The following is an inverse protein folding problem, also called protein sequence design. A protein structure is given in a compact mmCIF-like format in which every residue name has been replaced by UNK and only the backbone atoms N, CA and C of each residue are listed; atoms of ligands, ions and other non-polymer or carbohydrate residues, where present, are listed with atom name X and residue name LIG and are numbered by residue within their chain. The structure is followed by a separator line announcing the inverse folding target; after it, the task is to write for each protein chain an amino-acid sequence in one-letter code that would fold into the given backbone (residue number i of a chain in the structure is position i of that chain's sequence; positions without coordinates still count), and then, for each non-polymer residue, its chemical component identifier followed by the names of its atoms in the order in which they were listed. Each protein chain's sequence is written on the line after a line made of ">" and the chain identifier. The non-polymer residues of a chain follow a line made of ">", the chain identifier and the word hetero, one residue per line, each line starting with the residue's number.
data_IF_689419672765
#
_entry.id   IF_689419672765
#
_cell.length_a   1.000
_cell.length_b   1.000
_cell.length_c   1.000
_cell.angle_alpha   90.00
_cell.angle_beta   90.00
_cell.angle_gamma   90.00
#
_symmetry.space_group_name_H-M   'P 1'
#
loop_
_entity.id
_entity.type
_entity.pdbx_description
1 polymer ?
#
# COMPACT_ATOMS: atom_id res chain seq x y z
N UNK A 1 -9.40 33.72 -24.86
CA UNK A 1 -9.53 34.10 -23.74
C UNK A 1 -10.15 34.00 -22.73
N UNK A 2 -10.73 32.66 -22.59
CA UNK A 2 -11.30 32.29 -21.49
C UNK A 2 -10.89 31.16 -20.95
N UNK A 3 -9.83 30.31 -21.19
CA UNK A 3 -9.74 29.43 -21.31
C UNK A 3 -7.85 28.99 -20.67
N UNK A 4 -7.61 30.07 -20.35
CA UNK A 4 -6.17 30.21 -19.47
C UNK A 4 -6.48 30.17 -18.04
N UNK A 5 -7.10 30.99 -17.30
CA UNK A 5 -7.55 31.53 -16.91
C UNK A 5 -8.24 30.03 -15.62
N UNK A 6 -8.73 29.34 -15.80
CA UNK A 6 -8.66 27.99 -15.95
C UNK A 6 -7.67 26.54 -15.17
N UNK A 7 -6.16 26.97 -15.52
CA UNK A 7 -5.20 26.06 -15.88
C UNK A 7 -4.54 26.26 -14.42
N UNK A 8 -4.91 27.59 -14.07
CA UNK A 8 -3.88 27.97 -12.84
C UNK A 8 -4.24 27.38 -11.54
N UNK A 9 -5.66 27.38 -11.32
CA UNK A 9 -6.33 26.46 -9.69
C UNK A 9 -5.76 24.56 -9.89
N UNK A 10 -5.51 24.44 -11.00
CA UNK A 10 -5.38 22.83 -11.42
C UNK A 10 -3.92 22.67 -11.44
N UNK A 11 -2.96 23.16 -11.82
CA UNK A 11 -1.74 23.29 -11.67
C UNK A 11 -1.36 23.74 -10.11
N UNK A 12 -2.08 24.72 -9.52
CA UNK A 12 -1.30 24.81 -8.11
C UNK A 12 -1.92 23.58 -7.22
N UNK A 13 -3.44 23.14 -7.34
CA UNK A 13 -3.78 21.89 -6.80
C UNK A 13 -2.72 20.52 -6.97
N UNK A 14 -2.06 20.26 -8.40
CA UNK A 14 -1.11 19.45 -8.91
C UNK A 14 0.24 19.71 -7.92
N UNK A 15 0.59 20.50 -7.88
CA UNK A 15 1.84 20.51 -6.98
C UNK A 15 1.71 20.61 -5.95
N UNK A 16 0.31 20.91 -4.92
CA UNK A 16 -0.06 20.70 -3.79
C UNK A 16 -0.27 19.67 -3.65
N UNK A 17 -0.83 18.37 -3.99
CA UNK A 17 -1.63 17.12 -3.82
C UNK A 17 0.26 16.15 -3.81
N UNK A 18 1.31 16.48 -4.98
CA UNK A 18 2.69 15.81 -5.09
C UNK A 18 3.28 16.28 -3.85
N UNK A 19 3.30 17.14 -2.88
CA UNK A 19 3.88 17.73 -1.65
C UNK A 19 3.28 17.16 -0.47
N UNK A 20 2.05 16.89 -0.29
CA UNK A 20 1.53 16.84 0.92
C UNK A 20 2.56 16.32 2.06
N UNK A 21 2.08 16.64 3.17
CA UNK A 21 2.59 16.82 4.58
C UNK A 21 3.82 17.35 4.92
N UNK A 22 5.23 17.21 4.08
CA UNK A 22 6.61 17.05 4.92
C UNK A 22 6.52 18.46 4.67
N UNK A 23 6.40 19.52 3.58
CA UNK A 23 6.40 20.95 3.38
C UNK A 23 5.73 21.69 4.88
N UNK A 24 4.49 21.40 4.63
CA UNK A 24 3.41 21.85 6.26
C UNK A 24 4.42 21.35 7.16
N UNK A 25 4.92 20.79 7.54
CA UNK A 25 5.88 20.30 8.57
C UNK A 25 6.98 21.01 8.56
N UNK A 26 7.62 21.69 7.79
CA UNK A 26 8.73 22.49 7.84
C UNK A 26 8.35 23.86 7.48
N UNK A 27 6.89 24.43 7.85
CA UNK A 27 6.64 25.55 7.18
C UNK A 27 5.58 26.41 9.08
N UNK A 28 5.66 24.99 9.70
CA UNK A 28 5.30 24.99 10.96
C UNK A 28 6.31 25.35 11.67
N UNK A 29 7.67 24.27 11.53
CA UNK A 29 8.93 24.24 11.94
C UNK A 29 9.86 25.49 11.94
N UNK A 30 9.71 26.40 10.78
CA UNK A 30 10.17 27.62 10.56
C UNK A 30 9.82 28.60 11.36
N UNK A 31 8.54 29.02 11.46
CA UNK A 31 7.49 29.76 11.76
C UNK A 31 8.06 29.91 13.57
N UNK A 32 8.85 30.88 13.83
CA UNK A 32 9.00 31.59 15.28
C UNK A 32 8.03 31.76 16.01
N UNK A 33 6.98 32.46 15.38
CA UNK A 33 5.53 32.75 16.39
C UNK A 33 4.41 31.67 16.42
N UNK A 34 4.81 29.96 16.00
CA UNK A 34 4.03 29.32 16.05
C UNK A 34 4.81 28.26 17.27
N UNK A 35 6.16 28.16 17.41
CA UNK A 35 6.83 27.34 18.44
C UNK A 35 6.47 28.20 19.99
N UNK A 36 5.90 29.21 19.76
CA UNK A 36 5.56 29.81 21.01
C UNK A 36 4.57 30.00 21.80
N UNK A 37 3.19 28.83 21.54
CA UNK A 37 2.13 28.73 21.59
C UNK A 37 2.33 27.61 22.63
N UNK A 38 1.40 27.95 23.59
CA UNK A 38 1.27 26.91 25.14
C UNK A 38 1.21 25.96 24.90
N UNK A 39 0.19 25.16 23.97
CA UNK A 39 -0.10 24.15 23.30
C UNK A 39 0.91 23.33 22.40
N UNK A 40 1.70 23.94 21.50
CA UNK A 40 3.14 23.74 20.70
C UNK A 40 3.76 22.98 21.77
N UNK A 41 4.08 23.84 22.77
CA UNK A 41 5.09 23.48 23.88
C UNK A 41 5.18 22.49 24.57
N UNK A 42 3.59 22.22 25.23
CA UNK A 42 3.15 20.84 25.76
C UNK A 42 3.32 19.45 25.10
N UNK A 43 2.88 19.74 23.58
CA UNK A 43 3.18 18.42 22.75
C UNK A 43 4.72 17.99 22.61
N UNK A 44 5.82 19.21 22.84
CA UNK A 44 7.55 19.18 22.60
C UNK A 44 7.69 18.66 24.10
N UNK A 45 7.29 18.12 25.19
CA UNK A 45 7.70 18.17 26.63
C UNK A 45 7.52 16.45 26.38
N UNK A 46 6.76 15.51 26.34
CA UNK A 46 5.64 14.40 26.28
C UNK A 46 7.52 13.79 25.85
N UNK A 47 8.69 13.44 25.96
CA UNK A 47 9.52 12.47 25.67
C UNK A 47 10.97 12.68 26.59
N UNK A 48 11.00 12.89 28.03
CA UNK A 48 12.01 12.46 28.97
C UNK A 48 12.05 11.07 29.31
N UNK A 49 12.87 9.99 29.30
CA UNK A 49 12.81 9.00 30.87
C UNK A 49 14.29 9.66 31.31
N UNK A 50 14.17 9.18 32.56
CA UNK A 50 15.58 10.03 33.71
C UNK A 50 15.88 8.19 33.47
N UNK A 51 17.34 8.47 33.32
CA UNK A 51 17.98 7.14 33.89
C UNK A 51 18.71 7.26 35.71
N UNK A 52 18.76 5.98 36.00
CA UNK A 52 19.94 6.08 37.47
C UNK A 52 21.61 5.79 36.64
N UNK A 53 21.92 6.61 37.19
CA UNK A 53 23.78 6.36 37.50
C UNK A 53 24.36 4.65 38.26
N UNK A 54 25.16 3.87 37.80
CA UNK A 54 26.24 3.59 38.13
C UNK A 54 27.20 3.12 37.65
N UNK A 55 28.95 3.12 38.00
CA UNK A 55 29.83 3.35 38.00
C UNK A 55 30.72 2.12 37.29
N UNK A 56 31.88 1.51 37.00
CA UNK A 56 32.74 1.57 37.23
C UNK A 56 33.57 0.91 35.83
N UNK A 57 35.01 0.99 36.05
CA UNK A 57 36.17 1.34 34.71
C UNK A 57 37.24 0.03 34.62
N UNK A 58 37.46 -0.12 33.55
CA UNK A 58 38.66 -0.68 32.77
C UNK A 58 38.87 -2.14 32.92
N UNK A 59 39.85 -2.60 32.48
CA UNK A 59 40.81 -2.39 31.01
C UNK A 59 40.66 -3.54 29.83
N UNK A 60 40.96 -2.94 28.75
CA UNK A 60 41.00 -3.68 27.18
C UNK A 60 41.62 -4.85 27.22
N UNK A 61 41.36 -5.40 25.65
CA UNK A 61 41.95 -7.01 25.75
C UNK A 61 42.79 -6.71 24.06
N UNK A 62 43.18 -7.60 23.55
CA UNK A 62 44.58 -7.73 22.84
C UNK A 62 43.91 -8.01 21.13
N UNK A 63 44.41 -7.92 19.70
CA UNK A 63 43.92 -7.60 18.65
C UNK A 63 42.88 -8.95 18.03
N UNK A 64 42.36 -9.00 17.09
CA UNK A 64 41.92 -9.96 15.97
C UNK A 64 42.15 -10.88 15.52
N UNK A 65 41.73 -11.93 15.00
CA UNK A 65 41.37 -12.55 13.96
C UNK A 65 40.28 -12.44 13.10
N UNK A 66 40.39 -11.68 11.92
CA UNK A 66 39.69 -12.00 10.83
C UNK A 66 37.88 -11.90 11.24
N UNK A 67 36.78 -11.23 11.05
CA UNK A 67 35.45 -10.86 11.77
C UNK A 67 34.61 -10.81 10.50
N UNK A 68 33.96 -12.59 10.34
CA UNK A 68 33.02 -12.65 9.26
C UNK A 68 31.87 -11.57 9.77
N UNK A 69 31.55 -11.03 8.61
CA UNK A 69 30.25 -10.49 8.05
C UNK A 69 28.65 -10.73 8.52
N UNK A 70 28.29 -10.21 10.29
CA UNK A 70 27.36 -11.23 10.68
C UNK A 70 25.55 -10.69 9.93
N UNK A 71 25.34 -11.27 9.01
CA UNK A 71 24.47 -11.06 8.34
C UNK A 71 23.22 -11.46 8.88
N UNK A 72 22.44 -10.86 9.63
CA UNK A 72 21.18 -11.37 11.01
C UNK A 72 20.89 -13.00 10.48
N UNK A 73 19.90 -13.28 11.64
CA UNK A 73 19.51 -14.51 11.30
C UNK A 73 18.10 -14.54 10.53
N UNK A 74 18.56 -15.21 9.01
CA UNK A 74 17.35 -16.08 7.99
C UNK A 74 18.42 -15.54 6.89
N UNK A 75 19.32 -15.89 6.73
CA UNK A 75 19.45 -15.35 5.40
C UNK A 75 19.74 -16.65 4.05
N UNK A 76 19.09 -16.41 3.02
CA UNK A 76 19.16 -17.09 1.89
C UNK A 76 20.13 -15.74 1.10
N UNK A 77 21.90 -15.99 1.15
CA UNK A 77 22.95 -14.71 1.27
C UNK A 77 23.06 -14.46 -0.25
N UNK A 78 22.19 -14.86 -1.28
CA UNK A 78 22.13 -14.68 -2.93
C UNK A 78 22.07 -13.24 -3.19
N UNK A 79 21.27 -12.06 -3.06
CA UNK A 79 20.31 -10.93 -3.43
C UNK A 79 20.69 -10.15 -2.98
N UNK A 80 21.89 -9.12 -3.59
CA UNK A 80 22.65 -8.14 -3.81
C UNK A 80 22.23 -7.28 -4.67
N UNK A 81 22.56 -5.68 -4.53
CA UNK A 81 22.45 -4.54 -5.25
C UNK A 81 23.18 -4.84 -6.62
N UNK A 82 24.13 -5.63 -6.50
CA UNK A 82 24.97 -6.18 -8.01
C UNK A 82 24.57 -7.08 -8.83
N UNK A 83 23.32 -8.03 -8.46
CA UNK A 83 22.86 -8.42 -9.19
C UNK A 83 21.53 -7.57 -10.52
N UNK A 84 21.50 -6.57 -10.10
CA UNK A 84 20.95 -5.84 -11.20
C UNK A 84 21.39 -4.54 -11.43
N UNK A 85 20.91 -4.09 -12.58
CA UNK A 85 21.25 -3.14 -13.58
C UNK A 85 19.94 -1.91 -13.04
N UNK A 86 20.50 -1.16 -12.31
CA UNK A 86 19.97 0.35 -12.18
C UNK A 86 19.88 0.92 -13.16
N UNK A 87 18.16 1.34 -13.76
CA UNK A 87 18.54 2.19 -15.13
C UNK A 87 18.04 3.67 -14.86
N UNK A 88 16.62 3.42 -14.17
CA UNK A 88 16.15 4.93 -14.23
C UNK A 88 15.31 5.43 -13.33
N UNK A 89 15.67 6.27 -12.66
CA UNK A 89 14.21 6.71 -11.09
C UNK A 89 13.10 6.99 -11.78
N UNK A 90 12.19 6.15 -11.46
CA UNK A 90 10.52 6.55 -11.49
C UNK A 90 9.99 6.68 -11.04
N UNK A 91 10.26 7.23 -9.59
CA UNK A 91 9.38 7.86 -8.20
C UNK A 91 10.66 8.27 -7.19
N UNK A 92 9.73 9.15 -6.10
CA UNK A 92 10.60 9.57 -5.29
C UNK A 92 9.39 9.38 -4.17
N UNK A 93 9.85 8.98 -2.71
CA UNK A 93 8.70 9.08 -1.50
C UNK A 93 9.61 9.30 -0.03
N UNK A 94 8.63 9.25 0.74
CA UNK A 94 9.35 10.10 1.70
C UNK A 94 10.61 9.51 2.62
N UNK A 95 11.31 8.50 2.49
CA UNK A 95 12.94 7.90 2.86
C UNK A 95 13.42 7.22 1.65
N UNK A 96 13.20 7.42 0.37
CA UNK A 96 14.25 7.23 -0.13
C UNK A 96 13.24 7.05 -1.99
N UNK A 97 13.99 6.27 -2.70
CA UNK A 97 13.47 6.35 -4.46
C UNK A 97 13.22 5.22 -5.21
N UNK A 98 12.10 5.10 -5.85
CA UNK A 98 11.95 3.93 -6.65
C UNK A 98 12.46 3.74 -7.90
N UNK A 99 13.53 3.19 -8.40
CA UNK A 99 14.00 2.55 -9.22
C UNK A 99 13.65 1.62 -10.02
N UNK A 100 13.61 2.04 -11.54
CA UNK A 100 13.82 0.79 -12.88
C UNK A 100 15.07 -0.08 -12.42
N UNK A 101 14.70 -1.40 -12.49
CA UNK A 101 16.12 -2.18 -12.62
C UNK A 101 15.80 -3.24 -12.96
N UNK A 102 17.03 -4.19 -14.20
CA UNK A 102 16.89 -5.28 -14.59
C UNK A 102 17.46 -6.15 -14.07
N UNK A 103 17.11 -7.25 -13.31
CA UNK A 103 17.85 -8.97 -12.61
C UNK A 103 18.77 -9.67 -14.04
N UNK A 104 20.09 -9.36 -13.33
CA UNK A 104 21.22 -9.50 -14.78
C UNK A 104 21.06 -11.21 -14.86
N UNK A 105 20.37 -12.12 -14.11
CA UNK A 105 20.26 -12.71 -14.57
C UNK A 105 18.94 -14.03 -15.37
N UNK A 106 18.12 -13.37 -14.83
CA UNK A 106 16.77 -13.47 -15.47
C UNK A 106 15.99 -12.93 -16.56
N UNK A 107 16.87 -11.47 -16.46
CA UNK A 107 16.40 -10.69 -17.43
C UNK A 107 15.23 -9.85 -17.48
N UNK A 108 14.55 -9.86 -16.58
CA UNK A 108 13.16 -9.26 -15.58
C UNK A 108 13.47 -8.01 -15.09
N UNK A 109 12.71 -7.39 -15.68
CA UNK A 109 12.51 -5.85 -15.38
C UNK A 109 11.52 -5.93 -13.47
N UNK A 110 12.14 -4.93 -12.73
CA UNK A 110 11.55 -4.74 -11.79
C UNK A 110 11.41 -3.42 -10.79
N UNK A 111 10.77 -3.01 -10.25
CA UNK A 111 10.47 -1.65 -9.41
C UNK A 111 11.72 -1.86 -8.15
N UNK A 112 12.62 -0.89 -7.70
CA UNK A 112 13.42 -1.34 -7.04
C UNK A 112 13.09 -0.16 -5.83
N UNK A 113 12.56 -0.07 -4.49
CA UNK A 113 12.45 0.80 -3.76
C UNK A 113 13.59 0.50 -2.73
N UNK A 114 14.39 1.60 -3.00
CA UNK A 114 15.44 2.15 -1.96
C UNK A 114 15.39 3.22 -1.07
N UNK A 115 15.43 2.68 0.31
CA UNK A 115 15.18 3.45 1.49
C UNK A 115 16.19 3.91 2.34
N UNK A 116 16.78 5.20 2.88
CA UNK A 116 18.13 5.00 3.83
C UNK A 116 17.64 5.25 4.99
N UNK A 117 18.47 3.97 5.41
CA UNK A 117 18.20 3.95 7.13
C UNK A 117 18.08 4.81 8.00
N UNK A 118 19.01 6.32 7.62
CA UNK A 118 19.24 6.91 8.44
C UNK A 118 17.89 7.94 8.33
N UNK A 119 17.32 7.77 7.60
CA UNK A 119 16.09 9.18 7.43
C UNK A 119 15.06 8.19 7.76
N UNK A 120 14.59 7.26 7.96
CA UNK A 120 14.19 5.60 8.91
C UNK A 120 13.98 6.53 10.26
N UNK A 121 15.14 6.15 11.11
CA UNK A 121 15.06 6.14 12.03
C UNK A 121 15.01 7.67 12.72
N UNK A 122 15.64 8.57 11.92
CA UNK A 122 15.39 10.11 12.51
C UNK A 122 13.79 10.21 12.20
N UNK A 123 12.77 9.93 11.19
CA UNK A 123 11.51 9.60 11.76
C UNK A 123 10.77 8.92 12.48
N UNK A 124 11.37 7.88 13.03
CA UNK A 124 10.95 6.97 14.15
C UNK A 124 9.93 5.83 13.41
N UNK A 125 10.31 5.25 12.41
CA UNK A 125 9.56 4.86 11.07
C UNK A 125 9.76 3.46 10.91
N UNK A 126 10.62 3.06 11.48
CA UNK A 126 11.08 1.74 11.65
C UNK A 126 10.51 0.67 11.66
N UNK A 127 9.46 0.60 12.83
CA UNK A 127 8.01 -0.47 12.64
C UNK A 127 7.50 -0.31 11.46
N UNK A 128 6.88 0.59 11.15
CA UNK A 128 6.39 0.47 10.02
C UNK A 128 7.28 -0.29 8.63
N UNK A 129 8.38 0.61 8.21
CA UNK A 129 8.80 -0.44 7.20
C UNK A 129 9.15 -1.81 7.62
N UNK A 130 9.16 -2.37 8.41
CA UNK A 130 9.49 -3.72 8.98
C UNK A 130 7.70 -4.75 8.81
N UNK A 131 6.78 -3.37 9.17
CA UNK A 131 5.29 -3.93 9.18
C UNK A 131 4.79 -4.41 7.57
N UNK A 132 5.64 -3.14 7.07
CA UNK A 132 5.33 -3.42 4.98
C UNK A 132 5.89 -4.41 4.38
N UNK A 133 7.15 -4.80 4.98
CA UNK A 133 8.03 -6.11 4.70
C UNK A 133 7.16 -7.27 5.15
N UNK A 134 6.66 -7.29 6.49
CA UNK A 134 6.03 -8.58 6.70
C UNK A 134 4.60 -8.98 6.00
N UNK A 135 3.91 -7.65 5.96
CA UNK A 135 2.80 -7.93 4.67
C UNK A 135 2.73 -8.81 3.69
N UNK A 136 4.15 -8.09 3.05
CA UNK A 136 4.50 -8.14 1.76
C UNK A 136 5.53 -9.94 1.97
N UNK A 137 5.86 -10.18 2.58
CA UNK A 137 6.44 -11.52 2.33
C UNK A 137 5.09 -12.74 3.08
N UNK A 138 4.20 -12.49 3.46
CA UNK A 138 2.85 -13.05 3.72
C UNK A 138 2.49 -13.96 2.54
N UNK A 139 3.20 -14.25 1.37
CA UNK A 139 2.80 -14.80 0.48
C UNK A 139 1.71 -14.41 -0.38
N UNK A 140 1.39 -12.70 -0.17
CA UNK A 140 -0.13 -12.12 -0.71
C UNK A 140 0.27 -12.82 -2.70
N UNK A 141 -0.40 -13.61 -2.59
CA UNK A 141 -0.44 -14.27 -3.89
C UNK A 141 -1.95 -13.82 -4.59
N UNK A 142 -2.20 -12.51 -5.05
CA UNK A 142 -3.47 -11.74 -5.76
C UNK A 142 -3.09 -11.09 -6.73
N UNK A 143 -3.88 -11.36 -7.93
CA UNK A 143 -3.42 -10.92 -9.38
C UNK A 143 -3.34 -8.94 -9.09
N UNK A 144 -4.15 -8.69 -8.61
CA UNK A 144 -4.13 -7.30 -8.50
C UNK A 144 -3.06 -6.91 -7.25
N UNK A 145 -2.14 -7.38 -6.56
CA UNK A 145 -2.33 -6.67 -5.39
C UNK A 145 -0.32 -6.86 -6.25
N UNK A 146 0.40 -5.78 -5.56
CA UNK A 146 2.07 -6.06 -5.84
C UNK A 146 2.87 -7.15 -5.24
N UNK A 147 3.34 -7.77 -5.76
CA UNK A 147 4.80 -8.82 -5.09
C UNK A 147 5.62 -8.00 -4.90
N UNK A 148 6.28 -8.93 -3.55
CA UNK A 148 7.58 -8.65 -3.16
C UNK A 148 8.16 -9.77 -4.02
N UNK A 149 9.69 -9.52 -4.82
CA UNK A 149 10.51 -10.40 -4.81
C UNK A 149 11.93 -10.87 -4.10
N UNK A 150 12.31 -9.88 -3.65
CA UNK A 150 13.45 -9.73 -2.52
C UNK A 150 13.13 -8.89 -1.99
N UNK A 151 13.89 -8.64 -0.52
CA UNK A 151 14.23 -7.79 0.44
C UNK A 151 15.78 -7.59 0.79
N UNK A 152 16.39 -7.06 0.76
CA UNK A 152 17.69 -6.61 1.08
C UNK A 152 18.35 -5.68 1.36
N UNK A 153 19.62 -5.40 1.93
CA UNK A 153 19.99 -4.55 2.61
C UNK A 153 21.53 -3.99 2.89
N UNK A 154 21.63 -3.24 2.89
CA UNK A 154 23.40 -2.52 2.97
C UNK A 154 23.34 -1.94 4.52
N UNK A 155 24.71 -1.42 4.32
CA UNK A 155 24.82 -0.74 5.97
C UNK A 155 23.88 0.21 5.96
N UNK A 156 23.67 1.13 5.15
CA UNK A 156 23.02 2.17 5.17
C UNK A 156 21.37 2.53 4.26
N UNK A 157 21.61 1.35 3.68
CA UNK A 157 20.25 1.61 3.12
C UNK A 157 19.48 -0.12 2.70
N UNK A 158 18.10 0.08 2.42
CA UNK A 158 16.84 -1.09 2.86
C UNK A 158 16.62 -0.95 1.43
N UNK A 159 16.58 -2.31 0.44
CA UNK A 159 15.54 -2.26 -1.13
C UNK A 159 14.89 -3.70 -0.90
N UNK A 160 13.73 -2.84 -1.33
CA UNK A 160 12.55 -3.80 -1.73
C UNK A 160 12.48 -4.17 -3.15
N UNK A 161 12.56 -4.87 -3.53
CA UNK A 161 12.64 -5.38 -5.19
C UNK A 161 10.78 -6.02 -5.60
N UNK A 162 10.10 -5.60 -6.43
CA UNK A 162 8.41 -5.38 -6.07
C UNK A 162 8.28 -5.87 -8.05
N UNK A 163 7.04 -6.20 -8.22
CA UNK A 163 6.33 -6.45 -9.22
C UNK A 163 7.14 -4.82 -10.37
N UNK A 164 7.41 -4.63 -11.55
CA UNK A 164 7.39 -3.46 -12.11
C UNK A 164 5.97 -3.18 -12.97
N UNK A 165 5.10 -2.40 -12.61
CA UNK A 165 4.16 -1.61 -13.16
C UNK A 165 3.98 -0.69 -14.14
N UNK A 166 3.70 -0.63 -15.26
CA UNK A 166 4.07 0.44 -16.10
C UNK A 166 2.84 0.91 -16.92
N UNK A 167 1.61 0.86 -16.46
CA UNK A 167 0.50 1.36 -16.92
C UNK A 167 0.28 2.80 -16.56
N UNK A 168 0.58 2.94 -15.03
CA UNK A 168 0.95 4.14 -14.61
C UNK A 168 -0.62 3.93 -13.56
N UNK A 169 -0.20 5.50 -12.56
CA UNK A 169 -1.34 5.51 -11.59
C UNK A 169 -2.55 6.12 -12.10
N UNK A 170 -3.55 5.10 -11.59
CA UNK A 170 -5.04 5.83 -11.66
C UNK A 170 -4.91 7.16 -11.84
N UNK A 171 -4.79 7.75 -10.39
CA UNK A 171 -4.86 9.15 -10.41
C UNK A 171 -4.58 9.64 -11.84
N UNK A 172 -2.96 9.68 -12.53
CA UNK A 172 -3.09 10.17 -13.90
C UNK A 172 -3.50 10.19 -14.63
N UNK A 173 -4.43 9.01 -15.00
CA UNK A 173 -5.96 8.53 -15.99
C UNK A 173 -6.39 9.15 -15.67
N UNK A 174 -7.22 9.48 -14.81
CA UNK A 174 -8.27 10.19 -13.95
C UNK A 174 -8.46 11.35 -13.89
N UNK A 175 -7.14 12.41 -13.80
CA UNK A 175 -7.23 13.44 -14.02
C UNK A 175 -6.79 13.95 -15.47
N UNK A 176 -6.53 13.05 -16.46
CA UNK A 176 -6.88 13.91 -17.92
C UNK A 176 -7.98 13.50 -18.36
N UNK A 177 -8.73 12.01 -17.82
CA UNK A 177 -10.16 12.27 -18.73
C UNK A 177 -11.27 12.84 -17.98
N UNK A 178 -11.12 13.58 -16.64
CA UNK A 178 -11.72 14.32 -15.31
C UNK A 178 -12.55 13.01 -14.71
N UNK A 179 -13.02 12.35 -15.54
CA UNK A 179 -14.24 11.01 -14.55
C UNK A 179 -14.07 9.60 -15.86
N UNK A 180 -14.05 9.01 -15.20
CA UNK A 180 -14.18 7.65 -15.78
C UNK A 180 -16.04 7.64 -16.02
N UNK A 181 -16.12 6.66 -17.33
CA UNK A 181 -17.37 6.15 -17.85
C UNK A 181 -17.85 4.89 -16.66
N UNK A 182 -19.11 4.91 -16.15
CA UNK A 182 -19.21 3.84 -15.20
C UNK A 182 -19.05 2.50 -15.59
N UNK A 183 -18.91 1.85 -16.86
CA UNK A 183 -18.41 0.70 -16.90
C UNK A 183 -17.12 0.32 -16.53
N UNK A 184 -16.10 1.39 -16.80
CA UNK A 184 -14.85 1.84 -16.49
C UNK A 184 -14.55 1.80 -14.81
N UNK A 185 -15.32 2.40 -14.49
CA UNK A 185 -15.27 2.73 -12.72
C UNK A 185 -15.89 1.36 -12.07
N UNK A 186 -16.83 0.29 -12.41
CA UNK A 186 -17.34 -0.80 -12.37
C UNK A 186 -15.93 -1.80 -12.03
N UNK A 187 -15.47 -2.24 -13.55
CA UNK A 187 -14.33 -3.03 -13.50
C UNK A 187 -13.74 -2.61 -12.55
N UNK A 188 -12.61 -1.68 -12.18
CA UNK A 188 -11.95 -1.16 -11.39
C UNK A 188 -12.35 -1.52 -10.16
N UNK A 189 -13.85 -0.93 -9.80
CA UNK A 189 -13.70 -0.89 -8.33
C UNK A 189 -14.26 -2.49 -8.11
N UNK A 190 -14.43 -3.74 -8.76
CA UNK A 190 -14.23 -5.10 -8.44
C UNK A 190 -12.62 -5.29 -7.85
N UNK A 191 -12.04 -5.43 -9.09
CA UNK A 191 -10.60 -5.48 -8.77
C UNK A 191 -9.82 -4.99 -7.78
N UNK A 192 -10.35 -3.96 -7.29
CA UNK A 192 -9.37 -3.06 -5.99
C UNK A 192 -10.71 -3.96 -4.77
N UNK A 193 -11.96 -4.18 -4.93
CA UNK A 193 -12.92 -4.66 -4.04
C UNK A 193 -12.31 -6.31 -3.91
N UNK A 194 -11.89 -7.03 -4.89
CA UNK A 194 -11.06 -8.06 -4.99
C UNK A 194 -9.54 -8.31 -4.23
N UNK A 195 -9.06 -7.63 -4.73
CA UNK A 195 -7.80 -7.32 -3.31
C UNK A 195 -7.56 -7.07 -2.34
N UNK A 196 -8.65 -5.96 -1.79
CA UNK A 196 -8.97 -6.14 -0.17
C UNK A 196 -9.43 -6.68 0.40
N UNK A 197 -10.75 -7.18 -0.38
CA UNK A 197 -11.44 -8.79 0.28
C UNK A 197 -10.43 -9.81 0.59
N UNK A 198 -9.69 -10.41 -0.19
CA UNK A 198 -7.83 -11.06 0.10
C UNK A 198 -7.24 -10.73 0.94
N UNK A 199 -7.06 -9.16 1.07
CA UNK A 199 -6.20 -8.84 2.25
C UNK A 199 -7.04 -9.07 3.71
N UNK A 200 -8.17 -8.76 3.63
CA UNK A 200 -9.60 -8.82 4.97
C UNK A 200 -8.98 -10.34 5.36
N UNK A 201 -9.11 -10.99 4.46
CA UNK A 201 -9.19 -12.75 4.66
C UNK A 201 -8.29 -13.23 5.24
N UNK A 202 -6.69 -12.18 5.08
CA UNK A 202 -5.67 -12.40 5.94
C UNK A 202 -5.67 -11.85 7.38
N UNK A 203 -6.72 -11.43 7.68
CA UNK A 203 -6.52 -10.24 8.96
C UNK A 203 -5.64 -9.46 8.70
N UNK A 204 -5.93 -8.71 7.08
CA UNK A 204 -4.61 -7.42 6.86
C UNK A 204 -5.63 -6.06 6.92
N UNK A 205 -5.45 -5.05 7.24
CA UNK A 205 -6.31 -3.99 6.73
C UNK A 205 -5.23 -3.01 5.79
N UNK A 206 -5.70 -2.24 4.72
CA UNK A 206 -5.05 -1.66 3.71
C UNK A 206 -4.90 -0.27 4.24
N UNK A 207 -5.57 0.68 4.39
CA UNK A 207 -5.93 1.79 5.22
C UNK A 207 -4.86 3.14 4.21
N UNK A 208 -4.63 3.04 3.33
CA UNK A 208 -3.99 3.92 2.35
C UNK A 208 -4.59 3.61 0.88
N UNK A 209 -5.85 3.84 0.97
CA UNK A 209 -6.61 3.41 -0.78
C UNK A 209 -6.86 4.40 -1.27
N UNK A 210 -6.17 4.65 -2.31
CA UNK A 210 -6.09 6.15 -2.96
C UNK A 210 -5.81 5.71 -4.55
N UNK A 211 -5.98 6.67 -5.33
CA UNK A 211 -5.65 6.84 -6.88
C UNK A 211 -4.72 6.76 -6.94
N UNK A 212 -3.53 7.27 -6.01
CA UNK A 212 -2.12 7.12 -6.73
C UNK A 212 -1.36 5.71 -5.94
N UNK A 213 -1.79 5.20 -5.07
CA UNK A 213 -1.41 3.79 -4.52
C UNK A 213 -1.92 2.38 -5.77
N UNK A 214 -2.97 3.19 -6.64
CA UNK A 214 -3.57 2.24 -7.66
C UNK A 214 -2.85 2.30 -8.81
N UNK A 215 -1.80 1.48 -9.03
CA UNK A 215 -1.65 1.43 -10.88
C UNK A 215 -2.31 0.45 -11.66
N UNK A 216 -1.53 0.92 -13.10
CA UNK A 216 -2.38 -0.33 -13.69
C UNK A 216 -1.14 -0.87 -14.50
N UNK A 217 -1.28 -2.05 -14.91
CA UNK A 217 -0.37 -2.77 -15.67
C UNK A 217 -0.42 -2.65 -16.89
N UNK A 218 0.58 -3.74 -18.19
CA UNK A 218 0.66 -2.97 -19.47
C UNK A 218 -0.75 -3.21 -20.23
N UNK A 219 -1.77 -4.23 -19.43
CA UNK A 219 -2.91 -4.38 -20.53
C UNK A 219 -4.34 -3.69 -19.42
N UNK A 220 -4.16 -3.43 -18.34
CA UNK A 220 -4.99 -2.20 -17.80
C UNK A 220 -5.50 -2.67 -16.51
N UNK A 221 -5.35 -3.86 -15.89
CA UNK A 221 -6.10 -4.34 -15.02
C UNK A 221 -5.22 -3.71 -13.94
N UNK A 222 -5.80 -3.54 -12.61
CA UNK A 222 -5.49 -2.82 -11.56
C UNK A 222 -3.93 -3.36 -10.67
N UNK A 223 -3.34 -2.90 -10.09
CA UNK A 223 -2.48 -3.29 -8.78
C UNK A 223 -2.30 -1.98 -7.97
N UNK A 224 -2.60 -2.70 -6.63
CA UNK A 224 -2.53 -2.22 -5.71
C UNK A 224 -1.16 -2.28 -4.85
N UNK A 225 -0.32 -1.03 -4.83
CA UNK A 225 0.73 -1.03 -3.95
C UNK A 225 1.32 0.04 -3.10
N UNK A 226 2.52 0.23 -2.71
CA UNK A 226 2.12 0.97 -1.04
C UNK A 226 1.42 0.33 0.19
N UNK A 227 2.31 -1.15 0.78
CA UNK A 227 1.57 -1.72 1.93
C UNK A 227 1.95 -1.04 3.43
N UNK A 228 2.60 0.14 2.96
CA UNK A 228 3.85 0.69 4.23
C UNK A 228 2.53 1.22 5.46
N UNK A 229 1.25 1.70 4.80
CA UNK A 229 0.38 1.60 5.99
C UNK A 229 -0.32 0.47 6.70
N UNK A 230 -0.06 -0.77 5.97
CA UNK A 230 -0.81 -1.88 6.10
C UNK A 230 -0.97 -2.07 7.84
N UNK A 231 -2.11 -3.02 7.88
CA UNK A 231 -2.12 -3.32 9.82
C UNK A 231 -2.39 -5.03 9.89
N UNK A 232 -1.67 -5.61 10.24
CA UNK A 232 -2.01 -7.29 10.36
C UNK A 232 -2.30 -7.49 11.84
N UNK A 233 -3.09 -8.76 11.61
CA UNK A 233 -3.15 -9.64 12.72
C UNK A 233 -4.95 -8.27 13.85
N UNK A 234 -5.63 -8.18 12.66
CA UNK A 234 -6.56 -7.28 13.11
C UNK A 234 -7.52 -8.52 12.84
N UNK A 235 -8.09 -9.40 14.17
CA UNK A 235 -8.97 -10.42 13.97
C UNK A 235 -10.21 -9.93 13.61
N UNK A 236 -11.35 -10.76 13.77
CA UNK A 236 -12.80 -10.36 13.15
C UNK A 236 -13.08 -9.52 14.54
N UNK A 237 -12.26 -9.26 15.71
CA UNK A 237 -13.40 -8.73 16.85
C UNK A 237 -12.14 -7.35 16.92
N UNK A 238 -10.97 -7.69 16.57
CA UNK A 238 -10.03 -6.64 16.50
C UNK A 238 -9.83 -4.65 16.19
N UNK A 239 -9.27 -4.22 16.84
CA UNK A 239 -9.14 -3.36 15.86
C UNK A 239 -7.84 -2.28 16.19
N UNK A 240 -8.16 -1.42 15.40
CA UNK A 240 -6.50 -0.35 15.92
C UNK A 240 -6.88 0.73 16.03
N UNK A 241 -6.30 2.06 16.85
CA UNK A 241 -6.64 3.50 16.60
C UNK A 241 -5.25 4.07 16.21
N UNK A 242 -5.03 3.42 15.57
CA UNK A 242 -3.28 4.91 14.82
C UNK A 242 -4.25 5.72 13.99
N UNK A 243 -4.22 6.85 14.11
CA UNK A 243 -4.55 7.86 12.86
C UNK A 243 -3.47 7.76 11.55
N UNK A 244 -4.08 7.76 10.60
CA UNK A 244 -2.90 7.41 9.31
C UNK A 244 -4.11 7.23 8.05
N UNK A 245 -3.37 7.72 7.46
CA UNK A 245 -4.41 7.34 5.95
C UNK A 245 -4.59 8.84 5.30
N UNK A 246 -4.37 8.88 4.12
CA UNK A 246 -4.81 10.36 3.36
C UNK A 246 -5.76 10.99 3.56
N UNK A 247 -5.75 12.31 3.89
CA UNK A 247 -6.87 13.45 4.60
C UNK A 247 -8.30 13.21 3.39
N UNK A 248 -7.94 13.07 2.37
CA UNK A 248 -9.48 12.92 1.28
C UNK A 248 -10.44 11.78 1.40
N UNK A 249 -9.69 10.44 1.87
CA UNK A 249 -10.05 9.16 2.00
C UNK A 249 -10.06 8.88 3.35
N UNK A 250 -9.94 9.89 4.07
CA UNK A 250 -10.12 8.84 5.48
C UNK A 250 -11.30 8.75 6.02
N UNK A 251 -11.75 7.72 6.85
CA UNK A 251 -12.97 7.53 7.19
C UNK A 251 -13.65 8.41 8.56
N UNK A 252 -14.52 8.30 8.60
CA UNK A 252 -15.45 9.53 9.83
C UNK A 252 -14.78 8.85 11.23
N UNK A 253 -14.60 7.50 11.40
CA UNK A 253 -14.12 6.63 12.72
C UNK A 253 -12.51 7.32 13.18
N UNK A 254 -12.04 7.30 12.05
CA UNK A 254 -10.56 7.58 12.21
C UNK A 254 -10.35 8.91 12.29
N UNK A 255 -11.53 9.67 11.53
CA UNK A 255 -11.35 11.06 12.21
C UNK A 255 -11.64 11.83 13.71
N UNK A 256 -12.57 11.08 14.26
CA UNK A 256 -12.81 11.00 15.63
C UNK A 256 -11.94 10.06 16.47
N UNK A 257 -10.80 9.55 15.80
CA UNK A 257 -9.77 8.88 16.67
C UNK A 257 -10.23 7.47 17.58
N UNK A 258 -11.57 7.25 16.77
CA UNK A 258 -12.07 5.86 17.61
C UNK A 258 -11.62 4.62 16.92
N UNK A 259 -11.43 3.71 17.61
CA UNK A 259 -10.56 2.39 17.72
C UNK A 259 -11.53 1.83 15.98
N UNK A 260 -10.60 1.27 14.75
CA UNK A 260 -11.41 0.71 13.89
C UNK A 260 -10.62 -0.58 13.33
N UNK A 261 -11.48 -1.18 12.58
CA UNK A 261 -11.14 -1.96 11.90
C UNK A 261 -11.52 -2.24 10.34
N UNK A 262 -11.50 -3.42 9.41
CA UNK A 262 -11.24 -3.69 8.17
C UNK A 262 -12.45 -2.48 7.16
N UNK A 263 -13.45 -2.01 8.02
CA UNK A 263 -14.69 -1.23 7.18
C UNK A 263 -14.11 -0.16 6.84
N UNK A 264 -12.82 0.75 7.18
CA UNK A 264 -11.89 1.30 6.51
C UNK A 264 -11.68 1.56 5.19
N UNK A 265 -11.41 0.32 4.89
CA UNK A 265 -11.03 0.13 3.45
C UNK A 265 -12.22 0.52 2.64
N UNK A 266 -13.60 -0.21 3.40
CA UNK A 266 -14.56 -0.37 1.83
C UNK A 266 -15.26 1.66 1.96
N UNK A 267 -15.30 2.77 2.99
CA UNK A 267 -15.27 3.76 2.80
C UNK A 267 -14.34 4.30 1.85
N UNK A 268 -13.05 3.75 1.77
CA UNK A 268 -11.99 4.34 0.86
C UNK A 268 -12.23 3.39 -0.88
N UNK A 269 -12.90 2.56 -0.80
CA UNK A 269 -13.07 2.02 -2.09
C UNK A 269 -14.12 3.03 -1.77
N UNK A 270 -15.41 3.50 -1.35
CA UNK A 270 -16.63 4.41 -1.99
C UNK A 270 -16.03 5.58 -2.40
N UNK A 271 -14.81 6.19 -1.50
CA UNK A 271 -14.41 7.52 -1.71
C UNK A 271 -14.06 7.64 -3.50
N UNK A 272 -13.33 6.29 -3.66
CA UNK A 272 -12.23 6.35 -5.00
C UNK A 272 -12.94 5.97 -6.28
N UNK A 273 -14.42 5.07 -5.71
CA UNK A 273 -15.45 5.20 -6.97
C UNK A 273 -15.94 6.61 -7.00
N UNK A 274 -16.23 7.15 -6.09
CA UNK A 274 -17.20 8.43 -6.14
C UNK A 274 -15.93 8.96 -7.16
N UNK A 275 -14.93 9.54 -6.95
CA UNK A 275 -13.52 10.02 -7.49
C UNK A 275 -13.69 9.79 -8.95
N UNK A 276 -13.61 8.50 -9.06
CA UNK A 276 -13.81 7.63 -10.76
C UNK A 276 -15.05 8.23 -11.36
N UNK A 277 -16.18 8.70 -10.62
CA UNK A 277 -17.47 8.98 -10.97
C UNK A 277 -18.04 10.62 -11.44
N UNK A 278 -17.33 11.22 -10.25
CA UNK A 278 -16.90 12.63 -10.32
C UNK A 278 -16.23 13.47 -10.35
N UNK A 279 -15.14 12.51 -10.59
CA UNK A 279 -13.67 13.58 -10.96
C UNK A 279 -13.05 14.11 -9.18
N UNK A 280 -13.35 14.16 -8.39
CA UNK A 280 -12.85 14.44 -6.96
C UNK A 280 -13.70 13.60 -5.70
N UNK A 281 -12.78 13.29 -5.08
CA UNK A 281 -13.51 12.94 -3.37
C UNK A 281 -14.92 13.49 -3.07
N UNK A 282 -15.86 12.87 -2.44
CA UNK A 282 -16.87 12.80 -2.45
C UNK A 282 -17.06 14.30 -1.27
N UNK A 283 -16.23 14.45 -0.32
CA UNK A 283 -16.04 15.77 0.71
C UNK A 283 -15.19 17.07 0.47
N UNK A 284 -14.37 16.40 -0.64
CA UNK A 284 -13.22 17.29 -0.91
C UNK A 284 -13.37 18.95 -0.63
N UNK A 285 -12.00 19.77 0.24
CA UNK A 285 -12.27 20.96 0.44
C UNK A 285 -10.32 21.05 0.29
N UNK A 286 -10.41 22.08 0.18
CA UNK A 286 -8.70 22.73 -0.26
C UNK A 286 -8.62 23.36 1.60
N UNK A 287 -9.97 23.54 2.04
CA UNK A 287 -9.42 23.20 3.32
C UNK A 287 -9.16 22.46 4.13
N UNK A 288 -8.26 21.59 4.78
CA UNK A 288 -8.42 20.45 5.57
C UNK A 288 -9.47 20.36 6.82
N UNK A 289 -9.55 21.36 7.62
CA UNK A 289 -10.39 21.50 8.50
C UNK A 289 -11.79 21.56 7.91
N UNK A 290 -12.10 22.05 6.94
CA UNK A 290 -13.46 21.94 6.39
C UNK A 290 -13.84 20.84 5.70
N UNK A 291 -12.72 20.03 5.33
CA UNK A 291 -13.44 18.91 4.39
C UNK A 291 -13.30 17.76 5.64
N UNK A 292 -12.65 17.50 6.62
CA UNK A 292 -12.89 16.90 8.00
C UNK A 292 -14.56 17.50 8.62
N UNK A 293 -14.93 18.36 8.33
CA UNK A 293 -16.20 18.64 8.87
C UNK A 293 -17.19 18.08 7.60
N UNK A 294 -16.73 18.00 6.77
CA UNK A 294 -17.80 17.80 5.72
C UNK A 294 -17.78 16.35 5.55
N UNK A 295 -16.42 15.26 5.81
CA UNK A 295 -16.68 13.91 6.13
C UNK A 295 -17.64 13.79 7.06
N UNK A 296 -17.44 14.56 8.10
CA UNK A 296 -18.09 13.95 9.48
C UNK A 296 -19.59 14.27 9.45
N UNK A 297 -19.87 15.50 8.62
CA UNK A 297 -21.10 15.98 9.19
C UNK A 297 -21.77 16.77 7.61
N UNK A 298 -21.67 16.68 6.78
CA UNK A 298 -21.76 16.87 5.42
C UNK A 298 -22.60 15.73 4.56
N UNK A 299 -23.92 15.88 4.31
CA UNK A 299 -24.60 14.52 3.55
C UNK A 299 -24.25 13.86 2.23
N UNK A 300 -23.76 13.00 1.60
CA UNK A 300 -23.27 12.29 0.52
C UNK A 300 -24.22 13.15 -0.87
N UNK A 301 -23.78 14.15 -1.68
CA UNK A 301 -24.17 14.05 -2.60
C UNK A 301 -24.05 13.64 -3.76
N UNK A 302 -24.94 13.19 -4.68
CA UNK A 302 -24.80 12.23 -5.49
C UNK A 302 -25.77 12.95 -7.38
N UNK A 303 -25.21 13.72 -7.69
CA UNK A 303 -25.28 13.84 -9.26
C UNK A 303 -26.07 13.07 -10.14
N UNK A 304 -27.28 13.20 -10.87
CA UNK A 304 -28.14 12.10 -11.16
C UNK A 304 -27.64 11.59 -12.46
N UNK A 305 -25.97 11.55 -13.23
CA UNK A 305 -25.49 10.90 -14.22
C UNK A 305 -24.89 9.68 -14.16
N UNK A 306 -25.32 8.77 -13.03
CA UNK A 306 -24.81 7.51 -12.49
C UNK A 306 -25.98 6.63 -12.01
N UNK A 307 -25.79 5.64 -12.28
CA UNK A 307 -27.09 4.67 -12.43
C UNK A 307 -27.56 4.29 -11.16
N UNK A 308 -28.85 4.09 -10.95
CA UNK A 308 -29.06 3.56 -9.25
C UNK A 308 -28.52 2.52 -8.78
N UNK A 309 -27.77 1.58 -9.31
CA UNK A 309 -26.79 0.48 -8.69
C UNK A 309 -25.88 1.47 -8.52
N UNK A 310 -25.21 2.33 -9.06
CA UNK A 310 -24.10 2.71 -8.43
C UNK A 310 -24.62 4.10 -7.41
N UNK A 311 -25.57 4.52 -7.58
CA UNK A 311 -26.09 5.25 -6.15
C UNK A 311 -25.96 4.90 -5.03
N UNK A 312 -26.95 3.55 -5.11
CA UNK A 312 -26.94 2.85 -3.62
C UNK A 312 -25.50 1.87 -3.40
N UNK A 313 -24.76 1.49 -4.35
CA UNK A 313 -23.26 0.81 -3.92
C UNK A 313 -22.83 2.11 -3.26
N UNK A 314 -22.41 3.59 -3.69
CA UNK A 314 -21.77 4.92 -2.73
C UNK A 314 -22.31 5.18 -1.72
N UNK A 315 -24.25 5.24 -1.63
CA UNK A 315 -24.94 5.45 -0.12
C UNK A 315 -24.44 4.03 0.72
N UNK A 316 -23.87 3.03 0.31
CA UNK A 316 -24.04 1.96 1.38
C UNK A 316 -22.50 1.80 2.18
N UNK A 317 -21.62 2.47 0.99
CA UNK A 317 -19.75 2.57 1.40
C UNK A 317 -20.04 3.34 2.02
N UNK A 318 -20.43 4.38 1.44
CA UNK A 318 -19.91 6.09 2.47
C UNK A 318 -20.69 5.85 3.71
N UNK A 319 -21.39 5.13 4.06
CA UNK A 319 -22.39 5.47 5.70
C UNK A 319 -21.18 5.81 6.45
N UNK A 320 -21.74 6.90 7.12
CA UNK A 320 -20.72 7.47 8.29
C UNK A 320 -20.55 6.50 9.34
N UNK A 321 -21.59 5.89 10.03
CA UNK A 321 -21.81 5.15 10.96
C UNK A 321 -20.91 3.55 10.34
N UNK A 322 -19.99 3.31 10.76
CA UNK A 322 -19.33 2.11 10.08
C UNK A 322 -20.36 0.74 10.28
N UNK A 323 -21.07 0.77 11.27
CA UNK A 323 -21.53 -0.78 11.78
C UNK A 323 -22.85 -0.54 10.54
N UNK A 324 -23.65 0.44 9.82
CA UNK A 324 -24.96 0.11 8.90
C UNK A 324 -23.84 0.23 7.14
N UNK A 325 -22.30 0.29 7.62
CA UNK A 325 -21.63 0.34 6.03
C UNK A 325 -21.99 -0.76 5.08
N UNK A 326 -21.51 -0.66 4.06
CA UNK A 326 -21.73 -2.23 2.79
C UNK A 326 -20.41 -2.85 3.17
N UNK A 327 -20.46 -4.01 3.93
CA UNK A 327 -18.82 -4.91 4.29
C UNK A 327 -18.73 -4.54 5.86
N UNK A 328 -19.71 -4.48 6.38
CA UNK A 328 -19.70 -4.61 8.20
C UNK A 328 -19.88 -5.52 8.57
N UNK A 329 -20.97 -6.59 7.85
CA UNK A 329 -21.57 -7.97 8.64
C UNK A 329 -21.18 -8.69 7.94
N UNK A 330 -20.94 -9.06 6.43
CA UNK A 330 -20.92 -10.40 5.58
C UNK A 330 -19.92 -9.40 4.62
N UNK A 331 -18.32 -9.14 5.05
CA UNK A 331 -17.37 -8.57 4.35
C UNK A 331 -16.92 -10.15 3.41
N UNK A 332 -15.74 -9.84 2.30
CA UNK A 332 -15.54 -10.76 1.36
C UNK A 332 -15.13 -11.64 1.92
N UNK A 333 -14.95 -12.24 3.14
CA UNK A 333 -14.61 -13.43 3.62
C UNK A 333 -16.07 -14.50 3.94
N UNK A 334 -16.26 -15.50 3.23
CA UNK A 334 -16.84 -16.52 3.82
C UNK A 334 -15.91 -17.50 3.87
N UNK A 335 -15.66 -18.44 4.69
CA UNK A 335 -14.45 -19.35 4.66
C UNK A 335 -14.14 -20.12 3.57
N UNK A 336 -14.34 -19.58 2.75
CA UNK A 336 -14.17 -20.75 1.28
C UNK A 336 -12.68 -20.69 0.65
N UNK A 337 -12.17 -19.98 0.83
CA UNK A 337 -10.87 -20.02 0.36
C UNK A 337 -9.60 -20.98 0.93
N UNK A 338 -10.18 -21.38 2.19
CA UNK A 338 -9.61 -22.29 3.17
C UNK A 338 -10.56 -23.95 2.79
N UNK A 339 -11.77 -24.15 2.61
CA UNK A 339 -12.26 -25.18 2.13
C UNK A 339 -12.04 -25.58 0.52
N UNK A 340 -11.16 -24.69 -0.33
CA UNK A 340 -11.43 -25.27 -1.45
C UNK A 340 -10.00 -25.67 -2.17
N UNK A 341 -9.08 -25.16 -1.37
CA UNK A 341 -7.24 -25.73 -0.87
C UNK A 341 -7.40 -27.16 -0.56
N UNK A 342 -8.50 -27.04 0.83
CA UNK A 342 -8.24 -28.25 1.48
C UNK A 342 -8.58 -29.54 0.46
N UNK A 343 -10.12 -29.02 0.10
CA UNK A 343 -10.75 -30.23 -1.28
C UNK A 343 -10.18 -30.91 -2.18
N UNK A 344 -9.24 -29.40 -2.94
CA UNK A 344 -7.99 -29.55 -4.07
C UNK A 344 -6.90 -30.72 -3.86
N UNK A 345 -6.88 -31.38 -2.51
CA UNK A 345 -5.40 -32.04 -1.73
C UNK A 345 -6.37 -32.91 -1.59
N UNK A 346 -7.12 -33.38 -0.91
CA UNK A 346 -8.06 -34.14 -0.63
C UNK A 346 -8.36 -35.02 -1.80
N UNK A 347 -8.88 -34.49 -2.95
CA UNK A 347 -9.36 -34.98 -4.19
C UNK A 347 -8.20 -36.06 -4.61
N UNK A 348 -7.18 -35.74 -4.64
CA UNK A 348 -5.82 -36.54 -4.66
C UNK A 348 -5.56 -37.81 -3.75
N UNK A 349 -6.20 -37.81 -3.28
CA UNK A 349 -6.11 -39.29 -2.07
C UNK A 349 -6.89 -40.30 -2.38
N UNK A 350 -5.97 -41.38 -2.95
CA UNK A 350 -7.03 -42.50 -3.30
C UNK A 350 -7.07 -43.43 -2.10
N UNK A 351 -8.30 -43.57 -1.00
CA UNK A 351 -8.62 -44.36 0.39
C UNK A 351 -10.32 -44.75 -0.24
N UNK A 352 -9.82 -46.01 0.39
CA UNK A 352 -11.25 -47.42 -0.09
C UNK A 352 -12.57 -47.01 0.73
N UNK A 353 -13.84 -47.42 0.11
CA UNK A 353 -15.09 -47.61 0.61
C UNK A 353 -15.12 -47.82 1.85
N UNK A 354 -16.18 -46.72 1.81
CA UNK A 354 -17.12 -46.84 3.08
C UNK A 354 -18.91 -46.35 3.01
N UNK A 355 -19.95 -47.48 3.23
CA UNK A 355 -21.00 -47.44 3.20
C UNK A 355 -21.87 -46.12 3.18
N UNK A 356 -23.66 -45.95 2.65
CA UNK A 356 -23.93 -44.77 2.65
C UNK A 356 -24.52 -44.80 4.84
N UNK A 357 -24.81 -43.39 4.58
CA UNK A 357 -25.73 -42.97 5.59
C UNK A 357 -25.23 -41.22 5.61
N UNK A 358 -25.81 -40.41 5.43
CA UNK A 358 -25.67 -38.88 5.70
C UNK A 358 -26.41 -38.23 4.72
N UNK A 359 -26.98 -38.38 4.31
CA UNK A 359 -28.16 -37.46 2.97
C UNK A 359 -29.58 -37.08 4.09
N UNK A 360 -29.49 -35.62 4.86
CA UNK A 360 -30.34 -35.13 5.11
C UNK A 360 -29.69 -33.70 5.81
N UNK A 361 -28.98 -32.86 5.26
CA UNK A 361 -28.86 -31.72 5.84
C UNK A 361 -29.06 -30.67 4.97
N UNK A 362 -30.37 -29.83 4.55
CA UNK A 362 -30.46 -28.65 3.53
C UNK A 362 -29.12 -27.99 3.52
N UNK A 363 -29.29 -27.69 1.93
CA UNK A 363 -28.04 -26.70 1.61
C UNK A 363 -27.99 -25.47 3.24
N UNK A 364 -26.94 -25.71 3.57
CA UNK A 364 -26.71 -24.71 4.24
C UNK A 364 -26.42 -23.33 3.54
N UNK A 365 -27.34 -22.38 3.59
CA UNK A 365 -27.52 -20.91 2.49
C UNK A 365 -25.74 -20.27 2.71
N UNK A 366 -25.27 -20.59 1.68
CA UNK A 366 -24.08 -19.75 1.50
C UNK A 366 -23.74 -18.70 1.87
N UNK A 367 -22.81 -17.82 2.43
CA UNK A 367 -23.13 -16.55 3.29
C UNK A 367 -22.58 -15.68 2.28
N UNK A 368 -23.44 -15.00 2.23
CA UNK A 368 -23.85 -13.80 0.96
C UNK A 368 -22.87 -12.81 1.13
N UNK A 369 -21.67 -12.75 0.21
CA UNK A 369 -20.95 -11.67 0.38
C UNK A 369 -21.41 -10.30 0.18
N UNK A 370 -21.48 -9.55 1.00
CA UNK A 370 -22.17 -8.45 0.64
C UNK A 370 -22.19 -7.51 -0.58
N UNK A 371 -20.83 -7.31 -0.76
CA UNK A 371 -20.03 -6.45 -1.95
C UNK A 371 -20.23 -7.39 -3.10
N UNK A 372 -19.51 -8.31 -2.93
CA UNK A 372 -19.88 -9.32 -4.41
C UNK A 372 -21.11 -9.48 -5.01
N UNK A 373 -22.29 -9.47 -4.02
CA UNK A 373 -23.79 -9.59 -4.72
C UNK A 373 -24.35 -8.41 -4.77
N UNK A 374 -23.49 -7.10 -4.35
CA UNK A 374 -24.32 -5.81 -5.01
C UNK A 374 -24.71 -5.93 -6.52
N UNK A 375 -25.94 -5.40 -6.71
CA UNK A 375 -26.59 -5.12 -7.83
C UNK A 375 -25.55 -4.11 -8.98
N UNK A 376 -24.64 -3.61 -8.43
CA UNK A 376 -23.71 -2.28 -8.77
C UNK A 376 -22.60 -3.84 -9.88
N UNK A 377 -22.43 -4.70 -8.88
CA UNK A 377 -21.41 -5.71 -9.46
C UNK A 377 -22.26 -7.06 -10.24
N UNK A 378 -23.04 -6.73 -10.91
CA UNK A 378 -24.24 -8.04 -11.71
C UNK A 378 -24.00 -8.49 -12.93
N UNK A 379 -22.86 -7.41 -13.25
CA UNK A 379 -21.90 -7.45 -14.72
C UNK A 379 -20.73 -8.21 -14.65
N UNK A 380 -20.09 -8.16 -13.36
CA UNK A 380 -19.41 -8.76 -12.69
C UNK A 380 -18.98 -10.24 -12.59
N UNK A 381 -18.52 -11.30 -13.73
CA UNK A 381 -18.48 -12.67 -13.32
C UNK A 381 -17.13 -12.90 -12.40
N UNK A 382 -16.95 -12.90 -11.02
CA UNK A 382 -15.78 -12.87 -10.23
C UNK A 382 -14.65 -13.44 -10.38
N UNK A 383 -14.98 -15.06 -10.80
CA UNK A 383 -14.08 -15.73 -11.59
C UNK A 383 -13.16 -15.55 -12.46
N UNK A 384 -14.09 -14.92 -13.83
CA UNK A 384 -13.45 -14.90 -14.73
C UNK A 384 -12.09 -13.54 -14.38
N UNK A 385 -13.09 -12.54 -13.38
CA UNK A 385 -12.04 -11.02 -12.66
C UNK A 385 -10.87 -11.97 -12.37
N UNK A 386 -11.39 -12.55 -11.39
CA UNK A 386 -10.05 -13.14 -10.62
C UNK A 386 -8.69 -13.32 -11.27
N UNK A 387 -9.31 -14.72 -12.59
CA UNK A 387 -8.64 -15.11 -13.58
C UNK A 387 -8.02 -14.21 -14.46
N UNK A 388 -8.46 -13.04 -14.63
CA UNK A 388 -8.06 -12.05 -15.81
C UNK A 388 -8.57 -12.08 -16.56
N UNK A 389 -9.42 -13.05 -17.38
CA UNK A 389 -9.99 -13.66 -18.32
C UNK A 389 -11.36 -12.21 -18.64
N UNK A 390 -11.57 -11.30 -17.86
CA UNK A 390 -12.11 -10.21 -18.39
C UNK A 390 -11.47 -9.10 -19.07
N UNK A 391 -11.33 -8.66 -20.33
CA UNK A 391 -10.63 -7.97 -20.80
C UNK A 391 -11.20 -6.51 -20.10
N UNK A 392 -9.79 -5.92 -19.98
CA UNK A 392 -9.59 -4.52 -19.11
C UNK A 392 -10.35 -3.19 -20.09
N UNK A 393 -11.29 -2.08 -19.70
CA UNK A 393 -12.57 -1.21 -20.85
C UNK A 393 -10.85 -0.53 -20.74
N UNK A 394 -9.70 -0.53 -20.85
CA UNK A 394 -8.74 0.54 -20.93
C UNK A 394 -7.31 0.18 -21.27
N UNK A 395 -6.97 0.27 -22.38
CA UNK A 395 -5.35 -0.09 -22.61
C UNK A 395 -4.41 0.90 -22.40
N UNK A 396 -3.51 1.06 -21.48
CA UNK A 396 -2.43 2.32 -21.33
C UNK A 396 -1.87 2.21 -22.39
N UNK A 397 -1.79 1.30 -23.54
CA UNK A 397 -1.30 1.63 -24.45
C UNK A 397 0.68 1.34 -24.33
N UNK A 398 1.30 0.72 -23.59
CA UNK A 398 2.82 0.44 -23.55
C UNK A 398 3.20 0.12 -24.70
N UNK A 399 4.48 0.09 -25.05
CA UNK A 399 5.65 -0.14 -25.82
C UNK A 399 5.76 -1.64 -25.89
N UNK A 400 6.37 -1.86 -24.31
CA UNK A 400 6.87 -2.71 -24.12
C UNK A 400 7.62 -2.68 -22.48
N UNK A 401 8.00 -3.85 -22.50
CA UNK A 401 8.61 -4.52 -20.67
C UNK A 401 9.06 -2.66 -19.57
N UNK A 402 10.26 -2.38 -20.75
CA UNK A 402 10.73 -1.36 -19.97
C UNK A 402 10.19 0.35 -20.49
N UNK A 403 9.10 0.44 -21.00
CA UNK A 403 8.38 1.45 -20.98
C UNK A 403 8.06 2.27 -19.90
N UNK A 404 8.36 3.47 -20.15
CA UNK A 404 8.20 4.54 -19.21
C UNK A 404 7.49 5.75 -19.31
N UNK A 405 6.76 5.87 -20.47
CA UNK A 405 5.76 7.27 -21.17
C UNK A 405 4.67 7.71 -19.54
N UNK A 406 4.52 6.48 -18.86
CA UNK A 406 3.58 7.22 -17.90
C UNK A 406 3.58 6.99 -16.79
N UNK A 407 5.09 7.52 -16.54
CA UNK A 407 6.00 7.83 -15.80
C UNK A 407 6.42 9.51 -15.75
N UNK A 408 6.40 10.39 -14.32
CA UNK A 408 7.02 11.31 -14.82
C UNK A 408 8.40 11.87 -15.26
N UNK A 409 8.08 12.83 -16.00
CA UNK A 409 9.55 13.44 -16.70
C UNK A 409 10.55 13.48 -15.52
N UNK A 410 10.44 14.34 -13.94
CA UNK A 410 10.67 14.77 -13.22
C UNK A 410 11.58 13.98 -12.35
N UNK A 411 11.30 12.57 -12.61
CA UNK A 411 11.77 11.58 -12.23
C UNK A 411 13.08 11.06 -13.10
N UNK A 412 12.09 10.30 -14.23
CA UNK A 412 13.01 9.84 -15.28
C UNK A 412 14.06 10.58 -16.00
N UNK A 413 14.23 11.62 -16.12
CA UNK A 413 15.05 12.62 -16.28
C UNK A 413 16.28 12.65 -15.55
N UNK A 414 15.65 12.39 -14.11
CA UNK A 414 16.77 12.09 -12.74
C UNK A 414 18.15 11.04 -12.94
N UNK A 415 19.44 11.39 -12.95
CA UNK A 415 20.53 10.49 -12.97
C UNK A 415 20.42 9.43 -11.49
N UNK A 416 20.66 7.91 -12.06
CA UNK A 416 20.80 6.74 -10.88
C UNK A 416 21.69 7.53 -9.95
N UNK A 417 21.32 7.49 -9.07
CA UNK A 417 22.81 8.45 -7.88
C UNK A 417 24.05 6.79 -7.57
N UNK A 418 24.56 7.42 -7.73
CA UNK A 418 25.90 7.19 -7.84
C UNK A 418 26.21 5.74 -6.21
N UNK A 419 25.43 6.14 -5.57
CA UNK A 419 25.76 5.90 -4.28
C UNK A 419 24.61 4.32 -3.81
N UNK A 420 24.09 3.73 -5.49
CA UNK A 420 23.15 2.88 -5.60
C UNK A 420 23.90 1.67 -5.99
N UNK A 421 23.56 0.74 -5.55
CA UNK A 421 24.98 -0.63 -5.85
C UNK A 421 25.96 -0.78 -5.44
N UNK A 422 26.32 0.53 -4.28
CA UNK A 422 27.71 0.66 -3.13
C UNK A 422 27.39 -0.02 -2.04
N UNK A 423 28.09 -0.68 -1.50
CA UNK A 423 28.28 -0.50 0.35
C UNK A 423 29.54 0.44 0.32
N UNK A 424 29.30 1.00 1.42
CA UNK A 424 30.50 1.70 1.67
C UNK A 424 31.40 0.52 2.54
N UNK A 425 32.85 0.71 2.26
CA UNK A 425 33.89 -0.49 2.30
C UNK A 425 33.72 -0.29 3.65
N UNK A 426 33.81 -2.06 4.69
CA UNK A 426 33.60 -2.43 5.63
C UNK A 426 34.60 -1.86 6.84
N UNK A 427 35.38 -0.98 6.20
CA UNK A 427 36.44 -0.67 7.64
C UNK A 427 36.12 1.00 8.10
N UNK A 428 35.01 1.50 7.89
CA UNK A 428 34.42 2.84 8.01
C UNK A 428 33.07 2.77 8.39
N UNK A 429 32.55 1.45 9.29
CA UNK A 429 31.00 1.96 10.31
C UNK A 429 31.51 2.74 11.20
N UNK A 430 30.83 3.78 11.51
CA UNK A 430 30.62 4.66 12.35
C UNK A 430 29.42 3.13 13.66
N UNK A 431 29.23 4.10 14.50
CA UNK A 431 28.58 3.40 15.47
C UNK A 431 27.13 3.50 15.29
N UNK A 432 26.21 4.86 14.92
CA UNK A 432 25.80 4.95 14.38
C UNK A 432 24.83 4.12 12.95
N UNK A 433 25.89 3.69 12.28
CA UNK A 433 25.55 2.86 11.12
C UNK A 433 25.44 1.46 11.55
N UNK A 434 25.82 1.05 12.63
CA UNK A 434 25.91 -0.79 13.44
C UNK A 434 24.66 -0.41 14.17
N UNK A 435 24.11 1.00 14.81
CA UNK A 435 23.03 0.89 15.35
C UNK A 435 21.77 0.47 14.29
N UNK A 436 22.03 1.21 13.35
CA UNK A 436 21.10 1.36 12.03
C UNK A 436 21.27 0.25 11.46
N UNK A 437 21.74 -0.94 11.36
CA UNK A 437 22.10 -2.19 10.92
C UNK A 437 20.69 -3.24 11.51
N UNK A 438 20.69 -2.90 13.52
CA UNK A 438 20.66 -3.65 14.31
C UNK A 438 19.25 -3.60 14.35
N UNK A 439 18.70 -2.18 14.12
CA UNK A 439 17.19 -1.50 13.82
C UNK A 439 16.38 -2.22 12.69
N UNK A 440 16.74 -3.19 11.75
CA UNK A 440 16.43 -3.51 10.76
C UNK A 440 16.48 -5.44 10.95
N UNK A 441 17.41 -6.00 12.05
CA UNK A 441 17.32 -7.23 11.59
C UNK A 441 16.01 -7.94 11.21
N UNK A 442 16.83 -9.25 10.08
CA UNK A 442 15.66 -10.05 9.75
C UNK A 442 15.02 -9.49 8.95
N UNK A 443 15.45 -7.94 7.74
CA UNK A 443 14.77 -7.75 6.73
C UNK A 443 14.94 -8.22 5.54
N UNK A 444 16.15 -8.99 5.37
CA UNK A 444 16.45 -9.70 4.22
C UNK A 444 15.91 -11.05 3.58
N UNK A 445 14.92 -11.47 2.61
CA UNK A 445 14.84 -12.24 2.33
C UNK A 445 15.04 -12.38 1.00
N UNK A 446 15.25 -13.77 0.24
CA UNK A 446 15.22 -13.91 -1.47
C UNK A 446 14.81 -15.71 -1.03
N UNK A 447 13.75 -15.94 -2.70
CA UNK A 447 12.96 -16.94 -2.51
C UNK A 447 13.95 -17.53 -2.73
N UNK A 448 13.89 -19.16 -2.43
CA UNK A 448 14.69 -20.51 -2.92
C UNK A 448 14.80 -21.04 -4.36
N UNK A 449 15.57 -20.92 -4.93
CA UNK A 449 15.88 -20.88 -6.60
C UNK A 449 15.13 -21.85 -6.88
N UNK A 450 14.50 -23.24 -6.16
CA UNK A 450 13.94 -24.12 -6.72
C UNK A 450 12.38 -24.15 -6.88
N UNK A 451 11.99 -22.63 -6.30
CA UNK A 451 10.44 -21.80 -6.65
C UNK A 451 10.19 -21.42 -7.96
N UNK A 452 11.36 -21.35 -8.57
CA UNK A 452 10.51 -20.83 -10.36
C UNK A 452 10.79 -21.88 -11.31
N UNK A 453 10.96 -23.07 -11.41
CA UNK A 453 10.68 -24.32 -11.73
C UNK A 453 9.49 -24.83 -12.15
#
# INVERSE_FOLDING_TARGET
>A
MKEEALKSPLKAFMKQRRMGLNDFIQKIASNSYACKHPEVQSILKISQPQEPELMNANPSPPPSPSQQINLGPSSNPHAKPSDFHFLKVIGKGSFGKVLLARHKAEEVFYAVKVLQKKAILKKKEEKHIMSERNVLLKNVKHPFLVGLHFSFQTADKLYFVLDYINGGELFYHLQRERCFLEPRARFYAAEIASALGYLHSLNIVYRDLKPENILLDSQGHIVLTDFGLCKENIEHNGTTSTFCGTPEYLAPEVLHKQPYDRTVDWWCLGAVLYEMLYGLPPFYSRNTAEMYDNILNKPLQLKPNITNSARHLLEGLLQKDRTKRLGAKDDFVSNFFLFSWALWEAAWTPLPFLNSTCLNSSPVSSPQMEIKSHVFFSLINWDDLINKKITPPFNPNVSGPSDLRHFDPEFTEEPVPNSIGRSPDSILLTASVQEAAEAFLGFSYAPPMDSFL
#
